data_IF_172594153021
#
_entry.id   IF_172594153021
#
_cell.length_a   1.000
_cell.length_b   1.000
_cell.length_c   1.000
_cell.angle_alpha   90.00
_cell.angle_beta   90.00
_cell.angle_gamma   90.00
#
_symmetry.space_group_name_H-M   'P 1'
#
loop_
_entity.id
_entity.type
_entity.pdbx_description
1 polymer ?
#
# COMPACT_ATOMS: atom_id res chain seq x y z
N UNK A 1 25.13 4.29 -6.48
CA UNK A 1 24.17 5.00 -7.59
C UNK A 1 23.29 6.02 -7.40
N UNK A 2 23.54 7.45 -7.34
CA UNK A 2 22.25 7.98 -7.63
C UNK A 2 21.16 7.20 -8.32
N UNK A 3 19.77 6.76 -7.68
CA UNK A 3 18.86 6.55 -8.29
C UNK A 3 17.62 7.25 -8.80
N UNK A 4 17.40 7.41 -9.99
CA UNK A 4 16.50 8.40 -10.70
C UNK A 4 15.11 8.51 -9.96
N UNK A 5 14.26 7.26 -9.15
CA UNK A 5 13.65 7.02 -8.60
C UNK A 5 13.01 6.78 -7.20
N UNK A 6 12.78 7.80 -6.33
CA UNK A 6 12.52 7.03 -4.74
C UNK A 6 11.82 5.91 -4.53
N UNK A 7 10.89 5.51 -4.94
CA UNK A 7 9.57 4.37 -4.71
C UNK A 7 9.47 4.08 -6.00
N UNK A 8 8.87 2.73 -6.19
CA UNK A 8 8.21 1.95 -7.24
C UNK A 8 7.44 1.17 -6.14
N UNK A 9 5.98 1.10 -6.98
CA UNK A 9 5.07 0.42 -6.06
C UNK A 9 4.17 -0.73 -7.27
N UNK A 10 3.88 -1.36 -6.60
CA UNK A 10 3.24 -2.39 -7.39
C UNK A 10 1.66 -3.08 -6.70
N UNK A 11 0.88 -3.36 -7.83
CA UNK A 11 -0.62 -3.86 -7.29
C UNK A 11 -1.66 -3.27 -9.07
N UNK A 12 -2.84 -3.11 -7.82
CA UNK A 12 -3.96 -2.71 -8.15
C UNK A 12 -4.91 -1.46 -8.51
N UNK A 13 -4.85 -0.81 -9.00
CA UNK A 13 -5.45 0.31 -8.51
C UNK A 13 -7.04 0.21 -9.20
N UNK A 14 -8.29 0.64 -8.64
CA UNK A 14 -9.80 0.56 -9.08
C UNK A 14 -10.24 2.31 -8.80
N UNK A 15 -11.27 2.13 -9.62
CA UNK A 15 -11.81 3.15 -9.02
C UNK A 15 -13.27 2.56 -7.97
N UNK A 16 -13.87 3.80 -7.39
CA UNK A 16 -14.29 3.63 -5.80
C UNK A 16 -15.21 3.98 -6.26
N UNK A 17 -16.66 3.61 -5.52
CA UNK A 17 -18.13 4.13 -5.95
C UNK A 17 -18.81 3.80 -4.39
N UNK A 18 -18.55 5.21 -3.75
CA UNK A 18 -19.06 5.32 -2.01
C UNK A 18 -20.41 5.72 -1.88
N UNK A 19 -21.26 5.24 -1.65
CA UNK A 19 -22.90 5.54 -1.09
C UNK A 19 -22.87 6.93 -0.25
N UNK A 20 -23.95 7.69 -0.74
CA UNK A 20 -24.07 8.95 -0.12
C UNK A 20 -25.20 8.33 0.87
N UNK A 21 -25.40 9.23 2.08
CA UNK A 21 -26.80 9.37 2.76
C UNK A 21 -27.84 9.82 2.08
N UNK A 22 -27.52 10.23 0.81
CA UNK A 22 -29.09 10.93 0.47
C UNK A 22 -30.35 9.77 -0.28
N UNK A 23 -31.35 9.96 -0.33
CA UNK A 23 -32.06 9.25 -0.59
C UNK A 23 -33.33 9.68 -1.91
N UNK A 24 -32.85 9.28 -3.12
CA UNK A 24 -32.46 8.06 -3.29
C UNK A 24 -30.71 8.09 -3.08
N UNK A 25 -30.23 7.01 -2.70
CA UNK A 25 -28.66 6.95 -2.96
C UNK A 25 -28.05 7.06 -4.04
N UNK A 26 -27.27 7.91 -3.78
CA UNK A 26 -26.58 8.31 -4.66
C UNK A 26 -25.05 7.65 -4.59
N UNK A 27 -24.30 7.72 -5.29
CA UNK A 27 -22.53 7.39 -5.37
C UNK A 27 -22.01 8.29 -5.79
N UNK A 28 -20.50 8.98 -4.89
CA UNK A 28 -19.95 9.45 -5.19
C UNK A 28 -18.31 8.91 -5.84
N UNK A 29 -17.92 8.99 -7.00
CA UNK A 29 -16.51 7.89 -7.81
C UNK A 29 -15.39 9.01 -6.76
N UNK A 30 -14.83 7.93 -6.04
CA UNK A 30 -13.36 7.99 -5.60
C UNK A 30 -12.38 6.91 -6.03
N UNK A 31 -11.31 6.74 -6.13
CA UNK A 31 -10.07 6.20 -6.18
C UNK A 31 -9.65 5.12 -5.15
N UNK A 32 -9.21 4.07 -5.42
CA UNK A 32 -8.56 3.08 -4.27
C UNK A 32 -7.68 1.90 -4.96
N UNK A 33 -7.31 1.61 -3.83
CA UNK A 33 -6.15 0.33 -4.50
C UNK A 33 -5.16 0.34 -2.89
N UNK A 34 -4.61 -0.40 -2.44
CA UNK A 34 -3.17 0.18 -1.61
C UNK A 34 -2.53 0.55 -2.04
N UNK A 35 -1.98 -0.22 -3.05
CA UNK A 35 -0.30 0.72 -3.05
C UNK A 35 -0.56 1.91 -4.58
N UNK A 36 -1.69 1.87 -4.83
CA UNK A 36 -1.75 3.15 -5.22
C UNK A 36 -2.24 4.02 -4.72
N UNK A 37 -3.07 4.18 -3.49
CA UNK A 37 -2.70 5.03 -2.43
C UNK A 37 -1.04 4.92 -1.41
N UNK A 38 -0.75 4.12 -1.49
CA UNK A 38 1.31 4.58 -1.14
C UNK A 38 1.65 5.05 -1.79
N UNK A 39 1.35 5.36 -3.18
CA UNK A 39 2.24 5.71 -4.28
C UNK A 39 1.93 6.93 -4.58
N UNK A 40 0.45 7.56 -4.07
CA UNK A 40 -0.01 8.79 -4.08
C UNK A 40 0.70 9.48 -2.98
N UNK A 41 0.47 8.99 -1.77
CA UNK A 41 0.90 9.52 -0.62
C UNK A 41 2.81 9.45 -0.30
N UNK A 42 3.17 9.23 -0.95
CA UNK A 42 4.44 9.11 -1.12
C UNK A 42 4.76 10.33 -2.23
N UNK A 43 3.97 10.86 -3.21
CA UNK A 43 4.41 11.55 -3.95
C UNK A 43 3.97 13.06 -3.65
N UNK A 44 2.59 12.97 -2.93
CA UNK A 44 2.59 14.11 -1.98
C UNK A 44 3.58 14.31 -1.14
N UNK A 45 4.58 13.39 -0.62
CA UNK A 45 4.98 13.39 0.27
C UNK A 45 6.42 14.17 -0.47
N UNK A 46 6.91 14.38 -1.67
CA UNK A 46 7.70 14.73 -2.37
C UNK A 46 8.75 13.93 -2.60
N UNK A 47 8.50 12.87 -2.90
CA UNK A 47 9.23 10.97 -3.74
C UNK A 47 8.66 11.34 -5.10
N UNK A 48 9.91 11.07 -5.54
CA UNK A 48 10.10 10.59 -6.58
C UNK A 48 9.39 9.26 -7.30
N UNK A 49 7.79 9.04 -7.38
CA UNK A 49 7.01 7.63 -7.41
C UNK A 49 6.82 7.25 -8.79
N UNK A 50 7.18 5.69 -9.11
CA UNK A 50 6.31 4.87 -10.44
C UNK A 50 5.27 4.25 -9.78
N UNK A 51 4.41 3.59 -10.47
CA UNK A 51 3.55 2.81 -10.57
C UNK A 51 3.42 1.67 -11.53
N UNK A 52 3.31 0.38 -10.69
CA UNK A 52 3.56 -1.07 -12.01
C UNK A 52 2.13 -1.47 -12.07
N UNK A 53 1.28 -1.77 -13.17
CA UNK A 53 0.11 -2.58 -12.93
C UNK A 53 -0.37 -2.59 -14.36
N UNK A 54 -1.17 -2.92 -14.85
CA UNK A 54 -2.22 -3.25 -15.95
C UNK A 54 -3.02 -3.05 -16.12
N UNK A 55 -3.77 -1.60 -17.14
CA UNK A 55 -5.03 -1.03 -16.52
C UNK A 55 -5.92 -1.55 -17.64
N UNK A 56 -7.36 -1.71 -18.08
CA UNK A 56 -8.40 -1.89 -19.16
C UNK A 56 -7.77 -0.61 -19.63
N UNK A 57 -8.30 -0.79 -21.40
CA UNK A 57 -8.30 0.59 -22.48
C UNK A 57 -9.36 0.59 -22.30
N UNK A 58 -10.08 1.43 -21.00
CA UNK A 58 -11.21 1.86 -21.00
C UNK A 58 -11.67 3.02 -20.24
N UNK A 59 -12.47 3.60 -19.95
CA UNK A 59 -12.98 5.08 -19.47
C UNK A 59 -12.15 5.26 -17.82
N UNK A 60 -12.32 3.76 -16.76
CA UNK A 60 -11.92 3.69 -15.77
C UNK A 60 -10.17 4.05 -15.49
N UNK A 61 -9.77 3.28 -16.67
CA UNK A 61 -8.32 3.06 -16.67
C UNK A 61 -7.98 4.46 -17.24
N UNK A 62 -8.40 5.46 -18.23
CA UNK A 62 -8.64 6.44 -18.54
C UNK A 62 -8.59 7.77 -17.45
N UNK A 63 -9.16 7.55 -16.12
CA UNK A 63 -9.29 8.32 -14.79
C UNK A 63 -7.89 7.99 -13.78
N UNK A 64 -7.69 6.32 -13.69
CA UNK A 64 -6.73 6.25 -13.45
C UNK A 64 -5.25 7.10 -13.87
N UNK A 65 -5.23 6.89 -14.82
CA UNK A 65 -4.49 7.57 -15.45
C UNK A 65 -4.15 9.02 -15.40
N UNK A 66 -5.15 9.97 -15.90
CA UNK A 66 -5.18 10.99 -15.30
C UNK A 66 -4.75 11.69 -13.88
N UNK A 67 -5.28 10.90 -12.88
CA UNK A 67 -4.77 10.47 -11.29
C UNK A 67 -3.71 10.38 -11.10
N UNK A 68 -3.18 9.98 -11.44
CA UNK A 68 -1.44 9.79 -11.24
C UNK A 68 -0.76 10.95 -11.85
N UNK A 69 -0.86 11.40 -13.23
CA UNK A 69 -0.69 12.56 -13.89
C UNK A 69 -0.74 13.83 -12.85
N UNK A 70 -1.89 14.04 -12.27
CA UNK A 70 -2.26 14.59 -11.25
C UNK A 70 -1.36 15.16 -10.05
N UNK A 71 -1.00 13.78 -9.39
CA UNK A 71 -0.59 13.47 -8.53
C UNK A 71 1.24 13.21 -9.06
N UNK A 72 1.51 13.83 -9.95
CA UNK A 72 2.84 13.12 -10.57
C UNK A 72 3.68 12.36 -10.07
N UNK A 73 3.25 10.91 -10.03
CA UNK A 73 2.87 9.82 -10.15
C UNK A 73 3.77 9.27 -11.95
N UNK A 74 5.09 8.52 -12.21
CA UNK A 74 5.52 8.25 -13.18
C UNK A 74 4.71 6.77 -13.28
N UNK A 75 3.58 7.23 -14.81
CA UNK A 75 3.07 5.84 -14.99
C UNK A 75 3.57 5.20 -16.21
N UNK A 76 5.08 5.29 -16.73
CA UNK A 76 5.39 4.44 -17.83
C UNK A 76 5.57 3.24 -17.58
N UNK A 77 5.68 2.48 -16.12
CA UNK A 77 5.38 1.14 -16.00
C UNK A 77 3.68 0.44 -15.81
N UNK A 78 2.69 1.54 -16.55
CA UNK A 78 1.45 0.91 -16.91
C UNK A 78 1.55 0.44 -17.70
N UNK A 79 1.05 -1.02 -18.20
CA UNK A 79 0.39 -1.75 -19.34
C UNK A 79 -0.88 -1.84 -19.16
N UNK A 80 -1.45 -1.22 -20.68
CA UNK A 80 -2.78 -1.10 -20.97
C UNK A 80 -3.43 -2.67 -21.64
N UNK A 81 -4.66 -3.11 -21.01
CA UNK A 81 -5.09 -4.45 -21.46
C UNK A 81 -6.45 -4.20 -22.26
N UNK A 82 -6.01 -4.17 -24.03
CA UNK A 82 -7.58 -3.95 -24.19
C UNK A 82 -8.31 -5.34 -24.53
N UNK A 83 -8.41 -6.00 -23.67
CA UNK A 83 -8.97 -7.17 -23.37
C UNK A 83 -9.71 -7.39 -21.85
N UNK A 84 -8.93 -6.70 -21.02
CA UNK A 84 -9.81 -6.91 -19.97
C UNK A 84 -10.04 -5.37 -19.37
N UNK A 85 -11.16 -5.19 -18.07
CA UNK A 85 -11.66 -3.79 -17.64
C UNK A 85 -10.77 -3.40 -16.50
N UNK A 86 -10.36 -2.50 -16.51
CA UNK A 86 -10.10 -1.62 -14.74
C UNK A 86 -11.12 -2.03 -13.90
N UNK A 87 -10.38 -2.57 -12.47
CA UNK A 87 -11.06 -3.12 -11.42
C UNK A 87 -11.77 -1.78 -10.69
N UNK A 88 -12.85 -2.17 -10.25
CA UNK A 88 -13.65 -1.19 -9.94
C UNK A 88 -14.36 -1.62 -8.70
N UNK A 89 -14.80 -1.04 -7.15
CA UNK A 89 -15.69 -1.63 -5.91
C UNK A 89 -16.79 -0.63 -5.67
N UNK A 90 -17.64 -0.90 -4.82
CA UNK A 90 -18.39 -0.03 -4.64
C UNK A 90 -18.47 -0.71 -2.75
N UNK A 91 -18.99 0.82 -1.84
CA UNK A 91 -18.90 1.03 -0.80
C UNK A 91 -20.56 1.64 -0.39
N UNK A 92 -21.20 0.01 -0.29
CA UNK A 92 -22.38 0.51 0.71
C UNK A 92 -22.58 1.08 1.85
N UNK A 93 -23.79 1.54 2.65
CA UNK A 93 -23.72 1.94 4.37
C UNK A 93 -25.03 1.66 4.41
N UNK A 94 -24.93 0.42 5.55
CA UNK A 94 -26.36 0.44 6.37
C UNK A 94 -26.12 0.55 7.92
N UNK A 95 -27.35 0.02 8.46
CA UNK A 95 -27.36 0.04 10.15
C UNK A 95 -26.03 -0.78 10.67
N UNK A 96 -25.37 -2.06 9.83
CA UNK A 96 -24.28 -2.75 10.26
C UNK A 96 -22.77 -2.08 9.76
N UNK A 97 -23.07 -0.86 9.37
CA UNK A 97 -21.68 -0.89 8.83
C UNK A 97 -21.26 -0.48 7.35
N UNK A 98 -19.76 0.00 6.79
CA UNK A 98 -20.06 -0.38 5.19
C UNK A 98 -19.49 -1.66 4.70
N UNK A 99 -20.18 -2.06 3.55
CA UNK A 99 -19.98 -2.94 3.09
C UNK A 99 -19.34 -2.85 1.78
N UNK A 100 -18.28 -3.79 1.47
CA UNK A 100 -17.90 -3.64 0.01
C UNK A 100 -17.78 -4.61 -0.89
N UNK A 101 -18.29 -4.55 -2.40
CA UNK A 101 -18.46 -5.06 -3.63
C UNK A 101 -17.60 -4.66 -4.48
N UNK A 102 -16.90 -5.73 -4.98
CA UNK A 102 -15.82 -5.62 -6.01
C UNK A 102 -15.94 -6.46 -7.42
N UNK A 103 -16.12 -5.65 -7.96
CA UNK A 103 -16.22 -5.71 -9.74
C UNK A 103 -14.48 -5.98 -10.35
N UNK A 104 -13.51 -7.08 -9.52
CA UNK A 104 -12.29 -7.14 -10.35
C UNK A 104 -12.03 -8.55 -10.52
N UNK A 105 -13.04 -9.13 -10.75
CA UNK A 105 -12.72 -10.53 -11.05
C UNK A 105 -12.36 -10.61 -12.78
N UNK A 106 -11.28 -10.87 -13.14
CA UNK A 106 -10.82 -10.84 -14.48
C UNK A 106 -10.09 -9.55 -14.86
N UNK A 107 -10.33 -8.56 -14.30
CA UNK A 107 -9.65 -7.38 -14.48
C UNK A 107 -8.21 -7.12 -14.82
N UNK A 108 -7.63 -5.96 -15.92
CA UNK A 108 -6.37 -6.07 -16.56
C UNK A 108 -5.34 -6.25 -15.10
N UNK A 109 -4.88 -5.54 -13.97
CA UNK A 109 -4.45 -6.07 -13.14
C UNK A 109 -4.82 -7.65 -12.53
N UNK A 110 -5.73 -8.50 -12.67
CA UNK A 110 -5.78 -9.89 -12.24
C UNK A 110 -4.58 -10.75 -13.56
N UNK A 111 -4.55 -9.88 -14.59
CA UNK A 111 -3.47 -10.26 -15.64
C UNK A 111 -1.87 -10.46 -16.03
N UNK A 112 -1.83 -9.58 -14.43
CA UNK A 112 -0.18 -9.61 -14.70
C UNK A 112 0.73 -10.72 -14.43
N UNK A 113 1.48 -10.60 -14.91
CA UNK A 113 2.32 -11.77 -15.00
C UNK A 113 4.04 -11.60 -14.78
N UNK A 114 4.99 -12.83 -14.59
CA UNK A 114 6.21 -12.39 -13.92
C UNK A 114 7.24 -11.84 -15.48
N UNK A 115 6.50 -12.15 -16.76
CA UNK A 115 6.79 -11.29 -17.58
C UNK A 115 6.87 -10.01 -17.97
N UNK A 116 5.99 -9.49 -17.30
CA UNK A 116 5.75 -8.35 -17.77
C UNK A 116 7.28 -7.05 -16.46
N UNK A 117 7.61 -8.05 -15.35
CA UNK A 117 8.56 -7.90 -14.89
C UNK A 117 9.74 -7.75 -15.59
N UNK A 118 10.31 -9.03 -16.55
CA UNK A 118 11.44 -8.91 -16.92
C UNK A 118 11.29 -8.21 -18.20
N UNK A 119 9.83 -7.36 -18.87
CA UNK A 119 9.81 -6.98 -20.23
C UNK A 119 10.13 -5.50 -20.14
N UNK A 120 9.47 -5.15 -18.37
CA UNK A 120 8.74 -3.94 -19.14
C UNK A 120 8.94 -3.30 -17.46
N UNK A 121 9.08 -3.77 -16.38
CA UNK A 121 9.33 -3.56 -15.19
C UNK A 121 10.64 -3.84 -14.67
N UNK A 122 11.81 -4.05 -14.82
CA UNK A 122 12.70 -4.45 -14.77
C UNK A 122 13.69 -3.47 -14.40
N UNK A 123 13.76 -2.34 -15.11
CA UNK A 123 14.23 -0.71 -15.64
C UNK A 123 13.89 -0.29 -14.20
N UNK A 124 12.59 0.23 -14.06
CA UNK A 124 12.19 0.85 -13.08
C UNK A 124 12.14 0.56 -11.84
N UNK A 125 12.40 -0.91 -11.22
CA UNK A 125 12.38 -1.40 -9.91
C UNK A 125 14.19 -1.31 -9.60
N UNK A 126 14.74 -1.80 -10.78
CA UNK A 126 16.36 -0.98 -10.46
C UNK A 126 16.75 0.45 -10.53
N UNK A 127 16.23 1.25 -11.33
CA UNK A 127 15.90 2.21 -10.83
C UNK A 127 15.57 3.29 -9.80
N UNK A 128 14.59 2.19 -9.03
CA UNK A 128 14.24 2.60 -7.34
C UNK A 128 14.98 2.54 -6.38
N UNK A 129 14.47 3.52 -4.85
CA UNK A 129 15.50 3.21 -3.90
C UNK A 129 14.59 2.18 -3.39
N UNK A 130 13.03 2.35 -3.50
CA UNK A 130 12.20 0.77 -2.55
C UNK A 130 11.23 0.83 -3.55
N UNK A 131 11.21 -1.13 -3.40
CA UNK A 131 9.95 -1.41 -4.30
C UNK A 131 9.23 -1.30 -3.35
N UNK A 132 7.58 -1.46 -3.26
CA UNK A 132 6.48 -1.21 -2.53
C UNK A 132 5.26 -2.26 -3.25
N UNK A 133 4.95 -3.57 -2.56
CA UNK A 133 3.68 -4.41 -2.94
C UNK A 133 3.14 -4.51 -1.25
N UNK A 134 2.10 -5.22 -1.43
CA UNK A 134 1.06 -5.79 -0.27
C UNK A 134 0.68 -6.95 -0.08
N UNK A 135 0.36 -7.66 0.77
CA UNK A 135 -0.60 -9.25 1.08
C UNK A 135 -1.80 -9.35 -0.44
N UNK A 136 -2.07 -7.71 -0.96
CA UNK A 136 -3.24 -7.44 -1.74
C UNK A 136 -2.74 -8.03 -2.79
N UNK A 137 -1.20 -7.40 -2.86
CA UNK A 137 -0.93 -7.77 -4.96
C UNK A 137 -0.73 -8.87 -4.68
N UNK A 138 -0.50 -9.64 -3.99
CA UNK A 138 -0.07 -11.47 -3.56
C UNK A 138 -1.51 -11.71 -3.91
N UNK A 139 -2.54 -11.45 -3.75
CA UNK A 139 -3.78 -12.03 -3.56
C UNK A 139 -4.65 -12.08 -4.85
N UNK A 140 -4.35 -10.85 -5.67
CA UNK A 140 -4.72 -10.43 -6.87
C UNK A 140 -5.55 -11.61 -7.79
N UNK A 141 -4.35 -12.96 -7.90
CA UNK A 141 -4.66 -13.58 -9.20
C UNK A 141 -3.63 -14.49 -8.89
N UNK A 142 -3.40 -15.90 -9.13
CA UNK A 142 -2.00 -16.37 -9.20
C UNK A 142 -0.95 -16.06 -10.00
N UNK A 143 -1.52 -15.16 -11.18
CA UNK A 143 -0.14 -15.10 -12.14
C UNK A 143 0.23 -13.51 -11.99
N UNK A 144 -0.87 -13.09 -10.63
CA UNK A 144 -0.52 -11.47 -10.53
C UNK A 144 0.56 -12.04 -9.27
N UNK A 145 0.29 -12.91 -8.28
CA UNK A 145 1.20 -13.36 -6.84
C UNK A 145 2.52 -13.96 -7.55
N UNK A 146 2.68 -14.58 -8.27
CA UNK A 146 3.93 -15.07 -9.50
C UNK A 146 4.73 -13.48 -9.92
N UNK A 147 3.96 -12.41 -10.34
CA UNK A 147 4.65 -11.12 -11.01
C UNK A 147 5.00 -10.43 -9.77
N UNK A 148 4.54 -10.44 -8.52
CA UNK A 148 4.97 -9.86 -7.58
C UNK A 148 6.12 -10.51 -6.55
N UNK A 149 6.37 -12.11 -6.67
CA UNK A 149 7.56 -12.73 -6.39
C UNK A 149 8.58 -12.11 -7.53
N UNK A 150 8.32 -12.31 -8.71
CA UNK A 150 9.25 -12.03 -9.92
C UNK A 150 9.57 -10.49 -9.65
N UNK A 151 9.07 -9.64 -9.02
CA UNK A 151 9.54 -8.15 -8.91
C UNK A 151 10.15 -7.97 -7.89
N UNK A 152 10.12 -8.73 -6.33
CA UNK A 152 10.71 -8.75 -5.42
C UNK A 152 12.03 -9.20 -5.64
N UNK A 153 12.15 -10.49 -6.46
CA UNK A 153 13.54 -11.48 -6.74
C UNK A 153 14.34 -10.32 -7.62
N UNK A 154 13.62 -9.84 -8.66
CA UNK A 154 14.36 -8.60 -9.68
C UNK A 154 14.58 -7.52 -8.73
N UNK A 155 14.23 -6.85 -8.00
CA UNK A 155 14.51 -5.82 -6.75
C UNK A 155 15.79 -6.30 -5.81
N UNK A 156 15.57 -7.38 -5.65
CA UNK A 156 16.84 -8.15 -5.17
C UNK A 156 18.18 -8.21 -5.77
N UNK A 157 17.97 -8.56 -7.13
CA UNK A 157 18.78 -9.09 -7.92
C UNK A 157 19.83 -7.31 -8.08
N UNK A 158 18.95 -6.38 -8.22
CA UNK A 158 19.28 -5.05 -8.54
C UNK A 158 19.48 -4.20 -7.76
N UNK A 159 19.60 -4.79 -5.92
CA UNK A 159 19.74 -3.78 -4.87
C UNK A 159 18.87 -2.78 -4.51
N UNK A 160 17.57 -2.93 -4.89
CA UNK A 160 16.46 -2.31 -4.63
C UNK A 160 15.72 -2.84 -3.58
N UNK A 161 16.01 -2.02 -2.74
CA UNK A 161 15.24 -2.32 -1.26
C UNK A 161 13.34 -2.63 -1.07
N UNK A 162 12.86 -3.29 -0.88
CA UNK A 162 11.92 -4.52 -0.29
C UNK A 162 10.79 -3.56 0.58
N UNK A 163 9.93 -2.86 0.40
CA UNK A 163 8.67 -2.48 1.34
C UNK A 163 7.86 -3.66 1.21
N UNK A 164 6.93 -4.31 2.24
CA UNK A 164 6.33 -5.10 2.21
C UNK A 164 4.50 -5.10 3.17
N UNK A 165 3.62 -4.52 2.87
CA UNK A 165 2.47 -4.21 3.65
C UNK A 165 1.64 -5.49 3.69
N UNK A 166 1.55 -6.23 5.55
CA UNK A 166 0.76 -7.34 5.21
C UNK A 166 -0.77 -7.41 4.76
N UNK A 167 -1.32 -6.49 4.55
CA UNK A 167 -2.84 -5.83 4.31
C UNK A 167 -3.62 -6.69 3.94
N UNK A 168 -3.81 -8.03 4.62
CA UNK A 168 -4.37 -9.21 4.66
C UNK A 168 -5.72 -8.67 4.42
N UNK A 169 -6.43 -9.91 3.27
CA UNK A 169 -7.53 -9.92 2.93
C UNK A 169 -8.20 -11.38 2.71
N UNK A 170 -8.80 -11.88 3.28
CA UNK A 170 -8.89 -13.30 3.57
C UNK A 170 -10.43 -13.26 2.72
N UNK A 171 -10.97 -12.46 1.92
CA UNK A 171 -12.06 -12.53 1.22
C UNK A 171 -11.67 -12.89 -0.71
N UNK A 172 -10.45 -12.10 -0.63
CA UNK A 172 -9.49 -12.79 -2.31
C UNK A 172 -8.75 -14.18 -2.01
N UNK A 173 -8.72 -14.81 -0.60
CA UNK A 173 -7.95 -15.92 -0.65
C UNK A 173 -8.17 -16.57 0.42
N UNK A 174 -8.07 -17.68 0.80
CA UNK A 174 -7.74 -18.87 1.37
C UNK A 174 -6.68 -18.61 2.57
N UNK A 175 -6.84 -18.65 3.79
CA UNK A 175 -5.57 -18.58 4.67
C UNK A 175 -4.12 -19.18 4.63
N UNK A 176 -3.95 -20.34 4.03
CA UNK A 176 -3.21 -21.44 4.23
C UNK A 176 -2.39 -20.55 2.92
N UNK A 177 -2.98 -20.44 1.92
CA UNK A 177 -2.23 -19.63 1.03
C UNK A 177 -1.72 -18.30 1.46
N UNK A 178 -2.76 -17.33 1.93
CA UNK A 178 -2.31 -16.32 2.28
C UNK A 178 -1.22 -16.15 3.19
N UNK A 179 -0.78 -17.31 4.45
CA UNK A 179 -0.12 -17.87 5.38
C UNK A 179 1.41 -17.95 4.81
N UNK A 180 1.51 -18.83 3.80
CA UNK A 180 2.57 -19.49 2.58
C UNK A 180 3.04 -18.12 1.95
N UNK A 181 2.25 -17.40 1.24
CA UNK A 181 2.58 -16.09 0.40
C UNK A 181 3.17 -14.98 1.64
N UNK A 182 2.88 -14.63 1.94
CA UNK A 182 2.81 -13.25 3.52
C UNK A 182 4.05 -13.83 4.16
N UNK A 183 4.40 -14.61 4.06
CA UNK A 183 5.60 -15.37 5.24
C UNK A 183 6.91 -15.38 4.03
N UNK A 184 6.50 -15.97 2.85
CA UNK A 184 7.86 -15.84 2.03
C UNK A 184 8.04 -14.22 1.53
N UNK A 185 7.19 -13.66 1.18
CA UNK A 185 7.63 -11.98 1.33
C UNK A 185 7.85 -11.11 2.44
N UNK A 186 7.91 -11.77 3.10
CA UNK A 186 8.19 -11.24 4.53
C UNK A 186 9.73 -11.83 4.54
N UNK A 187 10.35 -12.97 4.18
CA UNK A 187 11.59 -13.62 4.30
C UNK A 187 12.48 -13.06 2.91
N UNK A 188 11.74 -12.15 1.85
CA UNK A 188 12.14 -11.56 0.97
C UNK A 188 12.50 -9.59 1.19
N UNK A 189 11.45 -9.40 1.60
CA UNK A 189 11.47 -8.11 2.10
C UNK A 189 13.04 -6.99 3.28
N UNK A 190 13.00 -6.13 2.97
CA UNK A 190 13.70 -5.50 4.24
C UNK A 190 13.29 -4.76 5.28
N UNK A 191 11.68 -4.11 4.83
CA UNK A 191 11.34 -3.38 5.75
C UNK A 191 9.97 -4.10 5.61
N UNK A 192 9.09 -4.82 6.50
CA UNK A 192 7.90 -5.27 7.09
C UNK A 192 6.69 -4.29 7.60
N UNK A 193 5.99 -4.10 7.37
CA UNK A 193 4.53 -3.13 7.55
C UNK A 193 3.56 -3.77 8.30
N UNK A 194 3.74 -4.66 9.23
CA UNK A 194 2.59 -5.15 9.36
C UNK A 194 1.23 -4.43 10.14
N UNK A 195 0.11 -4.85 10.30
CA UNK A 195 -1.17 -4.47 11.11
C UNK A 195 -0.84 -5.77 12.28
N UNK A 196 -1.42 -5.52 13.78
CA UNK A 196 -1.21 -6.32 14.89
C UNK A 196 -2.95 -7.05 14.25
N UNK A 197 -3.53 -6.75 13.95
CA UNK A 197 -4.94 -7.22 13.25
C UNK A 197 -4.61 -8.12 12.16
N UNK A 198 -3.98 -8.10 11.28
CA UNK A 198 -3.45 -8.60 10.04
C UNK A 198 -2.30 -9.96 10.91
N UNK A 199 -1.53 -9.70 11.62
CA UNK A 199 -0.67 -11.16 11.76
C UNK A 199 -1.63 -11.46 12.92
N UNK A 200 -2.67 -10.83 13.63
CA UNK A 200 -3.67 -11.86 14.36
C UNK A 200 -4.45 -13.42 13.88
N UNK A 201 -5.11 -12.29 12.73
CA UNK A 201 -5.82 -13.24 11.55
C UNK A 201 -4.29 -14.27 11.10
N UNK A 202 -3.62 -13.71 10.74
CA UNK A 202 -2.54 -14.40 9.63
C UNK A 202 -1.99 -15.61 11.09
N UNK A 203 -1.58 -15.23 12.07
CA UNK A 203 -0.60 -16.53 13.01
C UNK A 203 -1.24 -16.65 14.21
N UNK A 204 -2.37 -16.41 14.63
CA UNK A 204 -2.87 -16.20 15.81
C UNK A 204 -2.42 -15.22 17.07
N UNK A 205 -1.15 -14.81 16.70
CA UNK A 205 -0.56 -14.00 17.87
C UNK A 205 -1.18 -12.68 18.21
N UNK A 206 -0.95 -12.50 19.50
CA UNK A 206 -1.86 -11.30 19.75
C UNK A 206 -1.43 -10.06 20.58
N UNK A 207 0.03 -10.15 20.86
CA UNK A 207 1.23 -9.46 21.54
C UNK A 207 2.16 -8.90 20.51
N UNK A 208 1.75 -7.57 20.44
CA UNK A 208 3.04 -6.82 19.84
C UNK A 208 4.24 -7.09 20.06
N UNK A 209 5.12 -7.77 20.95
CA UNK A 209 6.16 -8.93 20.97
C UNK A 209 6.02 -10.05 20.04
N UNK A 210 5.32 -10.44 20.55
CA UNK A 210 5.33 -11.67 19.54
C UNK A 210 5.49 -11.71 18.44
N UNK A 211 4.35 -10.79 17.89
CA UNK A 211 4.45 -9.90 16.24
C UNK A 211 6.10 -10.04 15.95
N UNK A 212 6.55 -8.94 15.99
CA UNK A 212 7.87 -8.69 16.14
C UNK A 212 8.56 -9.52 16.33
N UNK A 213 9.19 -10.40 17.23
CA UNK A 213 9.54 -11.41 17.35
C UNK A 213 9.52 -12.89 15.92
N UNK A 214 8.35 -13.03 15.46
CA UNK A 214 7.54 -13.54 14.52
C UNK A 214 8.41 -12.93 12.89
N UNK A 215 8.30 -11.53 13.18
CA UNK A 215 8.43 -11.19 11.64
C UNK A 215 10.36 -11.08 11.81
N UNK A 216 10.86 -10.91 12.24
CA UNK A 216 12.68 -11.02 12.81
C UNK A 216 12.63 -12.51 12.16
N UNK A 217 12.16 -13.59 13.38
CA UNK A 217 12.51 -14.79 12.72
C UNK A 217 12.03 -15.46 11.46
N UNK A 218 11.34 -14.91 10.78
CA UNK A 218 11.10 -14.86 9.30
C UNK A 218 11.82 -14.15 8.46
N UNK A 219 12.82 -13.08 8.78
CA UNK A 219 13.88 -12.70 8.25
C UNK A 219 13.38 -11.12 7.34
N UNK A 220 12.79 -10.36 7.97
CA UNK A 220 12.16 -9.12 8.14
C UNK A 220 13.56 -8.28 8.99
N UNK A 221 14.13 -7.38 8.19
CA UNK A 221 15.34 -6.46 9.07
C UNK A 221 14.87 -5.47 9.74
N UNK A 222 14.55 -4.93 9.38
CA UNK A 222 13.57 -3.54 9.98
C UNK A 222 11.95 -3.97 10.47
N UNK A 223 11.32 -3.88 10.95
CA UNK A 223 9.32 -3.91 11.21
C UNK A 223 8.70 -2.46 11.69
N UNK A 224 8.03 -2.07 11.37
CA UNK A 224 6.83 -0.89 11.82
C UNK A 224 5.83 -1.65 12.17
N UNK A 225 5.49 -2.11 13.39
CA UNK A 225 4.21 -2.30 13.60
C UNK A 225 2.91 -1.64 13.35
N UNK A 226 1.91 -1.52 12.66
CA UNK A 226 0.56 -0.57 12.89
C UNK A 226 -0.20 -0.83 14.52
N UNK A 227 -0.61 -0.37 15.12
CA UNK A 227 -1.60 -0.61 15.96
C UNK A 227 -2.60 0.35 16.18
N UNK A 228 -2.84 0.27 14.68
CA UNK A 228 -4.70 1.65 14.70
C UNK A 228 -4.08 2.61 15.40
N UNK A 229 -4.91 3.01 16.11
CA UNK A 229 -5.35 4.53 16.83
C UNK A 229 -4.25 4.41 18.29
N UNK A 230 -3.52 3.07 18.60
CA UNK A 230 -2.66 3.30 19.29
C UNK A 230 -1.32 3.41 19.24
N UNK A 231 -0.77 4.34 17.56
CA UNK A 231 0.24 4.31 17.05
C UNK A 231 1.04 3.01 16.22
N UNK A 232 2.42 3.23 16.59
CA UNK A 232 2.90 2.02 15.83
C UNK A 232 4.47 1.67 16.85
N UNK A 233 5.15 0.14 16.62
CA UNK A 233 5.99 0.36 16.99
C UNK A 233 7.40 0.05 16.27
N UNK A 234 8.53 0.49 15.91
CA UNK A 234 9.35 0.71 14.96
C UNK A 234 10.42 -0.86 15.99
N UNK A 235 10.49 -1.68 14.97
CA UNK A 235 11.94 -2.45 15.54
C UNK A 235 12.98 -2.85 14.55
N UNK A 236 14.53 -2.96 14.71
CA UNK A 236 15.51 -2.85 14.27
C UNK A 236 15.92 -4.65 14.39
N UNK A 237 15.03 -5.48 15.17
CA UNK A 237 15.75 -6.83 15.74
C UNK A 237 16.29 -6.70 17.13
N UNK A 238 17.00 -5.91 17.56
CA UNK A 238 17.70 -5.32 18.26
C UNK A 238 17.02 -4.29 19.84
N UNK A 239 16.33 -3.05 18.99
CA UNK A 239 15.56 -2.27 19.65
C UNK A 239 14.51 -2.47 19.05
N UNK A 240 13.54 -1.78 19.98
CA UNK A 240 11.69 -1.65 19.85
C UNK A 240 11.93 -0.05 20.23
N UNK A 241 11.37 0.63 19.80
CA UNK A 241 10.53 2.06 19.78
C UNK A 241 8.70 1.90 20.05
N UNK A 242 8.28 2.90 20.37
CA UNK A 242 6.66 2.65 20.33
C UNK A 242 7.00 4.50 19.95
N UNK A 243 6.09 4.79 18.73
CA UNK A 243 5.73 5.86 18.82
C UNK A 243 4.37 6.06 19.06
N UNK A 244 4.25 7.40 19.92
CA UNK A 244 2.76 7.86 19.77
C UNK A 244 1.84 7.98 18.63
N UNK A 245 0.50 7.36 19.16
CA UNK A 245 0.03 7.83 17.63
C UNK A 245 -0.42 9.74 17.89
N UNK A 246 -0.89 10.20 16.64
CA UNK A 246 -1.93 11.21 16.74
C UNK A 246 -3.66 11.32 17.18
N UNK A 247 -3.62 11.92 18.47
CA UNK A 247 -5.14 12.01 18.70
C UNK A 247 -5.98 12.96 17.70
N UNK A 248 -7.27 12.47 16.74
CA UNK A 248 -7.75 12.98 16.04
C UNK A 248 -9.77 12.04 16.15
N UNK A 249 -10.64 13.38 15.55
CA UNK A 249 -11.88 12.43 15.28
C UNK A 249 -11.33 11.94 13.88
N UNK A 250 -11.39 10.87 13.93
CA UNK A 250 -11.59 9.73 12.60
C UNK A 250 -12.89 9.70 12.37
N UNK A 251 -13.07 10.07 11.13
CA UNK A 251 -14.38 9.71 10.00
C UNK A 251 -14.64 8.58 9.09
N UNK A 252 -12.86 8.08 8.37
CA UNK A 252 -12.97 7.31 7.28
C UNK A 252 -11.52 6.33 7.79
N UNK A 253 -11.56 5.57 8.05
CA UNK A 253 -9.94 4.62 8.46
C UNK A 253 -9.46 4.58 6.58
N UNK A 254 -10.16 4.51 5.49
CA UNK A 254 -9.93 3.67 4.87
C UNK A 254 -8.54 4.38 4.12
N UNK A 255 -8.12 3.46 3.46
CA UNK A 255 -6.07 3.85 2.94
C UNK A 255 -5.63 4.65 4.23
N UNK A 256 -5.94 4.75 5.17
CA UNK A 256 -4.79 5.00 6.24
C UNK A 256 -3.25 4.41 6.64
N UNK A 257 -3.10 3.03 6.29
CA UNK A 257 -2.29 2.28 6.18
C UNK A 257 -1.45 2.62 4.97
N UNK A 258 -2.02 2.80 3.93
CA UNK A 258 -1.52 3.65 2.93
C UNK A 258 -1.23 4.25 2.81
N UNK A 259 -2.00 5.89 3.61
CA UNK A 259 -1.11 6.97 3.35
C UNK A 259 0.02 7.08 4.30
N UNK A 260 0.36 5.77 6.02
CA UNK A 260 1.65 5.50 6.40
C UNK A 260 2.57 4.93 5.83
N UNK A 261 2.45 3.86 4.67
CA UNK A 261 3.21 3.35 4.05
C UNK A 261 4.07 3.97 3.17
N UNK A 262 3.57 4.93 2.24
CA UNK A 262 3.29 5.74 1.11
C UNK A 262 4.78 7.11 1.76
N UNK A 263 4.08 7.61 3.32
CA UNK A 263 4.78 8.77 3.63
C UNK A 263 6.19 8.31 4.45
N UNK A 264 5.87 7.23 4.93
CA UNK A 264 7.01 6.24 5.72
C UNK A 264 8.22 5.96 4.77
N UNK A 265 7.89 5.61 3.70
CA UNK A 265 8.74 5.25 2.29
C UNK A 265 9.48 6.81 2.17
N UNK A 266 8.63 7.70 1.51
CA UNK A 266 9.21 9.03 1.14
C UNK A 266 10.18 9.91 2.35
N UNK A 267 9.79 9.29 3.49
CA UNK A 267 10.80 10.20 4.49
C UNK A 267 11.84 9.14 4.30
N UNK A 268 12.31 8.43 4.70
CA UNK A 268 13.11 7.21 4.53
C UNK A 268 13.98 7.21 2.54
N UNK A 269 13.49 7.72 2.08
CA UNK A 269 14.51 7.97 0.98
C UNK A 269 15.18 9.12 1.44
N UNK A 270 14.71 10.46 1.92
CA UNK A 270 15.23 11.62 2.42
C UNK A 270 16.35 11.45 3.02
N UNK A 271 16.76 10.34 3.98
CA UNK A 271 17.58 9.92 4.66
C UNK A 271 16.93 10.14 6.07
N UNK A 272 15.51 10.13 6.62
CA UNK A 272 15.01 9.95 7.77
C UNK A 272 15.61 8.60 8.34
N UNK A 273 15.69 8.56 9.85
CA UNK A 273 15.71 7.69 10.73
C UNK A 273 14.52 6.73 10.49
N UNK A 274 14.47 5.42 10.78
CA UNK A 274 13.62 4.66 11.00
C UNK A 274 12.07 5.01 11.71
N UNK A 275 12.40 5.53 13.09
CA UNK A 275 12.02 6.52 14.11
C UNK A 275 11.25 7.93 13.83
N UNK A 276 12.18 9.03 13.06
CA UNK A 276 12.06 10.18 12.27
C UNK A 276 10.25 9.77 11.25
N UNK A 277 11.05 8.77 10.45
CA UNK A 277 9.87 8.54 9.46
C UNK A 277 8.60 7.98 9.94
N UNK A 278 8.65 6.99 10.77
CA UNK A 278 7.28 6.17 11.34
C UNK A 278 6.53 7.53 12.13
N UNK A 279 7.34 8.57 13.05
CA UNK A 279 6.61 9.59 13.49
C UNK A 279 5.66 10.96 12.43
N UNK A 280 6.32 10.68 11.50
CA UNK A 280 5.60 11.51 10.01
C UNK A 280 4.79 10.62 9.62
N UNK A 281 5.02 9.72 9.66
CA UNK A 281 3.84 8.73 8.97
C UNK A 281 2.85 8.27 9.76
N UNK A 282 2.82 8.48 11.06
CA UNK A 282 1.31 8.63 11.82
C UNK A 282 0.94 9.57 12.04
N UNK A 283 1.41 10.77 11.89
CA UNK A 283 0.67 12.38 11.74
C UNK A 283 0.13 12.53 10.50
N UNK A 284 0.73 11.71 8.96
CA UNK A 284 -0.05 11.60 8.09
C UNK A 284 -1.35 10.76 7.81
N UNK A 285 -1.11 9.60 8.94
CA UNK A 285 -2.14 8.67 8.66
C UNK A 285 -3.32 9.47 9.95
N UNK A 286 -2.65 9.92 10.58
CA UNK A 286 -3.91 10.48 11.47
C UNK A 286 -4.76 11.54 10.83
N UNK A 287 -4.26 12.49 9.98
CA UNK A 287 -4.48 13.49 8.99
C UNK A 287 -5.38 12.62 8.26
N UNK A 288 -5.30 11.47 7.22
CA UNK A 288 -5.90 11.21 6.52
C UNK A 288 -7.35 10.63 6.94
N UNK A 289 -7.32 10.19 8.06
CA UNK A 289 -8.75 9.49 8.69
C UNK A 289 -9.39 10.42 8.80
N UNK A 290 -9.44 11.86 8.95
CA UNK A 290 -10.58 12.74 9.07
C UNK A 290 -11.00 13.68 8.11
N UNK A 291 -11.17 12.90 6.81
CA UNK A 291 -12.04 12.68 5.26
C UNK A 291 -12.27 11.64 5.01
N UNK A 292 -13.24 11.49 3.89
CA UNK A 292 -13.97 10.15 3.50
C UNK A 292 -13.23 9.88 1.85
N UNK A 293 -12.68 8.67 1.77
CA UNK A 293 -11.83 7.92 0.68
C UNK A 293 -10.70 8.03 1.11
N UNK A 294 -10.04 7.28 0.27
CA UNK A 294 -8.75 6.85 0.22
C UNK A 294 -7.49 7.83 -0.21
N UNK A 295 -7.98 8.55 -1.12
CA UNK A 295 -6.95 9.40 -2.09
C UNK A 295 -7.42 10.76 -1.40
N UNK A 296 -8.56 11.39 -1.65
CA UNK A 296 -8.90 12.94 -1.31
C UNK A 296 -8.33 13.18 -0.10
N UNK A 297 -8.27 12.75 1.23
CA UNK A 297 -8.16 12.95 2.30
C UNK A 297 -6.65 13.25 2.98
N UNK A 298 -5.53 11.92 1.79
CA UNK A 298 -4.07 12.24 2.09
C UNK A 298 -3.44 13.71 1.96
N UNK A 299 -2.38 13.70 3.36
CA UNK A 299 -2.32 14.90 3.49
C UNK A 299 -1.16 15.34 2.73
N UNK A 300 -0.80 17.13 2.41
CA UNK A 300 -0.17 17.55 2.16
C UNK A 300 1.25 17.63 3.14
N UNK A 301 2.68 17.93 2.77
CA UNK A 301 3.81 18.27 3.38
C UNK A 301 3.63 19.04 4.75
N UNK A 302 2.81 20.23 4.32
CA UNK A 302 2.83 21.34 5.16
C UNK A 302 1.67 20.97 6.34
N UNK A 303 0.87 20.33 6.00
CA UNK A 303 -0.47 20.22 6.91
C UNK A 303 -0.05 19.06 8.29
N UNK A 304 0.95 18.05 7.68
CA UNK A 304 1.79 16.88 8.20
C UNK A 304 2.53 17.64 9.80
N UNK A 305 3.78 18.41 8.59
CA UNK A 305 4.51 19.73 9.54
C UNK A 305 4.25 20.53 10.94
N UNK A 306 2.53 21.06 10.14
CA UNK A 306 1.81 21.79 11.20
C UNK A 306 1.13 20.94 12.52
N UNK A 307 0.84 19.12 12.09
CA UNK A 307 0.53 18.72 13.72
C UNK A 307 1.70 18.19 14.33
N UNK A 308 2.67 18.32 13.19
CA UNK A 308 4.19 18.32 14.26
C UNK A 308 5.00 18.87 15.32
N UNK A 309 4.57 20.21 15.23
CA UNK A 309 4.73 21.07 15.48
C UNK A 309 4.22 20.92 17.26
N UNK A 310 4.55 21.73 18.46
CA UNK A 310 4.61 21.38 19.43
C UNK A 310 3.12 22.61 19.68
#
# INVERSE_FOLDING_TARGET
MDRSLDVVALGEAMLEFNQTQQVPPMYLQGFGGDTSNAAIAAARAGARVAYLSRLGQDHWGHLLMQLWAREGVNTTGILQDPQAPSGVYFVSHDGRGHHFSYARAGSAASRMHSTDVQTHWASLIGASQWLHLSGISLAISPSACDAAFAAMHSARAQGTRIAFDSNLRLSLWPLDRARACITEAVRLCDLFLPSLDDMSALTGLQQSDDVLDWSHAHGARLVVLKLGSEGTIVSDGQQRTRIAPHRVQAVDATGAGDCFAGNLLARLCRGDTLEQAARYANAAAALSVQGHGAVAPLPLPAAVQALLQP
#
